data_IF_192022520267
#
_entry.id   IF_192022520267
#
_cell.length_a   1.000
_cell.length_b   1.000
_cell.length_c   1.000
_cell.angle_alpha   90.00
_cell.angle_beta   90.00
_cell.angle_gamma   90.00
#
_symmetry.space_group_name_H-M   'P 1'
#
loop_
_entity.id
_entity.type
_entity.pdbx_description
1 polymer ?
#
# COMPACT_ATOMS: atom_id res chain seq x y z
N UNK A 1 -10.71 -1.01 8.74
CA UNK A 1 -10.73 -1.79 6.93
C UNK A 1 -10.84 -3.19 7.06
N UNK A 2 -11.43 -4.25 7.02
CA UNK A 2 -11.33 -5.88 6.61
C UNK A 2 -10.21 -6.05 5.87
N UNK A 3 -8.99 -6.61 6.54
CA UNK A 3 -7.72 -7.25 6.21
C UNK A 3 -7.65 -8.45 5.22
N UNK A 4 -7.32 -8.40 3.59
CA UNK A 4 -7.58 -9.96 2.94
C UNK A 4 -6.17 -10.70 3.38
N UNK A 5 -7.24 -11.86 3.05
CA UNK A 5 -6.52 -12.97 3.72
C UNK A 5 -4.62 -12.96 3.08
N UNK A 6 -4.85 -12.68 1.77
CA UNK A 6 -4.13 -12.47 0.91
C UNK A 6 -2.70 -12.12 1.64
N UNK A 7 -2.86 -11.17 2.40
CA UNK A 7 -1.95 -10.19 3.17
C UNK A 7 -1.58 -11.06 3.93
N UNK A 8 -1.69 -11.71 5.19
CA UNK A 8 -1.60 -12.69 5.99
C UNK A 8 -1.13 -14.36 5.95
N UNK A 9 -1.60 -14.93 4.22
CA UNK A 9 -0.84 -15.88 4.03
C UNK A 9 0.63 -15.76 4.00
N UNK A 10 1.48 -17.05 3.71
CA UNK A 10 2.86 -17.31 3.09
C UNK A 10 2.68 -16.37 1.71
N UNK A 11 4.07 -15.68 1.83
CA UNK A 11 3.95 -15.56 0.21
C UNK A 11 4.58 -16.74 -0.64
N UNK A 12 3.66 -17.17 -1.37
CA UNK A 12 3.99 -17.84 -2.47
C UNK A 12 4.32 -17.51 -3.83
N UNK A 13 5.83 -17.41 -4.45
CA UNK A 13 6.31 -16.33 -5.34
C UNK A 13 5.99 -17.24 -6.99
N UNK A 14 5.90 -18.51 -6.37
CA UNK A 14 5.63 -19.48 -8.03
C UNK A 14 4.81 -19.74 -7.76
N UNK A 15 3.01 -19.26 -7.04
CA UNK A 15 2.12 -19.81 -7.28
C UNK A 15 1.57 -18.69 -7.52
N UNK A 16 0.93 -18.59 -8.91
CA UNK A 16 0.21 -17.96 -10.10
C UNK A 16 -1.09 -17.43 -9.51
N UNK A 17 -1.88 -18.49 -9.15
CA UNK A 17 -3.14 -18.06 -8.71
C UNK A 17 -3.11 -17.61 -7.50
N UNK A 18 -2.03 -17.48 -6.24
CA UNK A 18 -1.43 -17.16 -5.26
C UNK A 18 -1.38 -15.52 -5.11
N UNK A 19 -0.27 -15.46 -6.86
CA UNK A 19 0.08 -14.23 -6.82
C UNK A 19 -1.14 -13.26 -7.39
N UNK A 20 -1.98 -13.57 -8.32
CA UNK A 20 -3.27 -13.22 -9.09
C UNK A 20 -4.65 -12.78 -7.62
N UNK A 21 -4.13 -13.55 -6.85
CA UNK A 21 -5.13 -12.80 -5.55
C UNK A 21 -4.86 -12.05 -5.09
N UNK A 22 -3.08 -12.03 -4.53
CA UNK A 22 -2.65 -10.57 -4.01
C UNK A 22 -2.56 -9.21 -4.56
N UNK A 23 -2.60 -9.59 -6.29
CA UNK A 23 -2.56 -8.48 -6.89
C UNK A 23 -3.83 -8.00 -6.78
N UNK A 24 -4.83 -8.55 -7.16
CA UNK A 24 -6.60 -7.88 -6.74
C UNK A 24 -6.63 -7.43 -5.24
N UNK A 25 -6.54 -8.04 -4.35
CA UNK A 25 -6.76 -7.82 -3.47
C UNK A 25 -5.83 -6.16 -2.72
N UNK A 26 -4.62 -6.21 -3.17
CA UNK A 26 -3.63 -5.14 -2.83
C UNK A 26 -4.47 -3.95 -4.26
N UNK A 27 -4.94 -3.99 -5.12
CA UNK A 27 -5.17 -3.08 -6.18
C UNK A 27 -6.37 -2.67 -5.06
N UNK A 28 -7.50 -3.79 -5.02
CA UNK A 28 -8.84 -3.25 -4.01
C UNK A 28 -8.32 -1.97 -2.85
N UNK A 29 -7.44 -2.79 -2.18
CA UNK A 29 -6.97 -2.28 -0.46
C UNK A 29 -6.69 -0.16 -1.50
N UNK A 30 -5.67 -0.67 -2.14
CA UNK A 30 -5.26 0.71 -2.49
C UNK A 30 -6.12 1.91 -3.03
N UNK A 31 -7.46 1.50 -4.11
CA UNK A 31 -8.38 2.41 -4.60
C UNK A 31 -9.23 2.48 -3.01
N UNK A 32 -9.53 1.59 -2.40
CA UNK A 32 -10.47 1.76 -1.49
C UNK A 32 -9.76 3.31 -0.32
N UNK A 33 -8.14 2.82 0.06
CA UNK A 33 -7.46 3.82 0.66
C UNK A 33 -7.61 4.94 0.06
N UNK A 34 -7.44 5.09 -1.63
CA UNK A 34 -7.24 6.69 -2.53
C UNK A 34 -8.70 6.92 -1.86
N UNK A 35 -9.73 6.13 -1.83
CA UNK A 35 -10.99 6.86 -2.10
C UNK A 35 -10.81 7.31 -0.82
N UNK A 36 -10.77 6.88 0.00
CA UNK A 36 -11.18 7.28 1.41
C UNK A 36 -10.30 8.49 2.12
N UNK A 37 -9.10 8.92 1.53
CA UNK A 37 -8.33 9.89 1.81
C UNK A 37 -9.01 11.03 0.91
N UNK A 38 -9.89 10.83 -0.08
CA UNK A 38 -10.36 12.11 -0.53
C UNK A 38 -9.81 12.12 -2.44
N UNK A 39 -9.04 11.21 -2.83
CA UNK A 39 -8.23 11.33 -3.78
C UNK A 39 -8.92 11.01 -5.26
N UNK A 40 -9.11 11.68 -6.48
CA UNK A 40 -9.96 11.39 -7.79
C UNK A 40 -8.81 10.46 -8.61
N UNK A 41 -9.42 9.36 -9.69
CA UNK A 41 -8.47 8.72 -10.20
C UNK A 41 -7.53 8.98 -11.10
N UNK A 42 -7.62 10.27 -10.91
CA UNK A 42 -6.33 11.30 -11.72
C UNK A 42 -5.24 12.05 -11.01
N UNK A 43 -5.55 11.71 -9.46
CA UNK A 43 -4.47 12.19 -8.63
C UNK A 43 -3.75 10.97 -8.18
N UNK A 44 -3.85 9.96 -8.63
CA UNK A 44 -2.82 8.63 -8.26
C UNK A 44 -2.95 7.94 -9.01
N UNK A 45 -2.27 6.79 -9.17
CA UNK A 45 -1.63 5.54 -9.59
C UNK A 45 -1.30 4.81 -9.05
N UNK A 46 -2.26 3.41 -9.54
CA UNK A 46 -1.67 2.30 -8.99
C UNK A 46 -0.72 1.36 -9.49
N UNK A 47 0.46 1.05 -8.96
CA UNK A 47 1.70 0.41 -9.81
C UNK A 47 2.04 -0.86 -9.37
N UNK A 48 2.24 -2.02 -9.70
CA UNK A 48 3.00 -3.47 -9.43
C UNK A 48 4.31 -2.76 -10.06
N UNK A 49 5.17 -3.83 -9.08
CA UNK A 49 5.98 -4.07 -9.40
C UNK A 49 6.88 -5.40 -9.08
N UNK A 50 7.57 -6.11 -9.37
CA UNK A 50 8.20 -7.28 -8.91
C UNK A 50 9.97 -7.11 -8.60
N UNK A 51 10.26 -7.09 -7.21
CA UNK A 51 11.31 -6.86 -7.06
C UNK A 51 12.41 -8.20 -7.64
N UNK A 52 12.85 -8.54 -8.34
CA UNK A 52 13.53 -10.20 -8.67
C UNK A 52 14.13 -10.12 -8.22
N UNK A 53 15.87 -9.34 -7.72
CA UNK A 53 16.04 -9.84 -6.21
C UNK A 53 15.94 -10.28 -5.50
N UNK A 54 14.92 -10.16 -4.63
CA UNK A 54 14.30 -11.23 -3.51
C UNK A 54 12.70 -11.31 -3.76
N UNK A 55 12.24 -11.76 -5.22
CA UNK A 55 11.01 -12.15 -5.29
C UNK A 55 9.98 -11.67 -4.65
N UNK A 56 9.78 -10.15 -4.38
CA UNK A 56 8.88 -9.45 -3.36
C UNK A 56 8.12 -8.96 -4.41
N UNK A 57 7.01 -8.71 -4.43
CA UNK A 57 5.52 -8.04 -4.98
C UNK A 57 5.21 -7.34 -4.49
N UNK A 58 5.38 -5.96 -5.11
CA UNK A 58 4.91 -4.80 -4.53
C UNK A 58 3.91 -4.25 -5.23
N UNK A 59 3.30 -3.35 -4.29
CA UNK A 59 1.91 -2.60 -5.07
C UNK A 59 2.25 -1.36 -4.27
N UNK A 60 2.51 -0.15 -4.94
CA UNK A 60 2.14 0.89 -4.47
C UNK A 60 0.96 2.07 -5.09
N UNK A 61 0.32 2.88 -4.54
CA UNK A 61 -0.52 3.81 -4.81
C UNK A 61 0.59 4.98 -4.75
N UNK A 62 0.20 5.73 -5.60
CA UNK A 62 1.48 7.25 -6.13
C UNK A 62 0.82 8.26 -6.03
N UNK A 63 0.97 9.30 -5.71
CA UNK A 63 0.76 10.30 -5.83
C UNK A 63 1.43 11.49 -6.16
N UNK A 64 1.49 12.94 -6.03
CA UNK A 64 2.49 14.05 -6.39
C UNK A 64 3.30 14.26 -4.72
N UNK A 65 2.54 13.72 -4.12
CA UNK A 65 3.07 14.24 -2.56
C UNK A 65 2.93 12.67 -1.67
N UNK A 66 1.74 12.06 -1.95
CA UNK A 66 2.26 10.42 -1.26
C UNK A 66 2.49 9.32 -2.34
N UNK A 67 3.29 8.32 -1.74
CA UNK A 67 3.51 6.98 -1.75
C UNK A 67 2.85 5.98 -1.10
N UNK A 68 2.45 5.39 -0.86
CA UNK A 68 2.04 4.27 0.07
C UNK A 68 2.32 2.54 -0.68
N UNK A 69 2.95 1.86 0.05
CA UNK A 69 3.07 0.59 -0.57
C UNK A 69 3.08 -0.66 0.25
N UNK A 70 2.47 -1.72 -0.91
CA UNK A 70 2.36 -3.02 0.03
C UNK A 70 3.49 -3.47 -0.68
N UNK A 71 4.32 -4.24 0.09
CA UNK A 71 5.58 -5.17 0.17
C UNK A 71 5.04 -6.77 0.70
N UNK A 72 5.36 -7.85 -0.26
CA UNK A 72 4.92 -9.10 0.31
C UNK A 72 5.86 -9.72 -0.18
N UNK A 73 7.13 -10.29 0.89
CA UNK A 73 8.29 -11.36 0.19
C UNK A 73 8.50 -12.54 0.79
N UNK A 74 9.11 -13.38 0.06
CA UNK A 74 8.26 -14.86 0.54
C UNK A 74 9.04 -15.28 1.82
N UNK A 75 9.87 -14.38 2.71
CA UNK A 75 10.35 -14.56 3.64
C UNK A 75 9.66 -14.30 4.72
N UNK A 76 8.54 -13.24 4.19
CA UNK A 76 7.90 -12.77 5.36
C UNK A 76 6.58 -13.47 5.53
N UNK A 77 6.13 -13.95 6.86
CA UNK A 77 5.23 -14.66 6.80
C UNK A 77 3.34 -13.73 7.01
N UNK A 78 4.24 -12.62 6.42
CA UNK A 78 2.58 -10.87 6.23
C UNK A 78 3.14 -10.10 5.54
N UNK A 79 2.11 -9.31 4.57
CA UNK A 79 2.84 -8.24 3.77
C UNK A 79 3.18 -7.00 4.70
N UNK A 80 3.48 -6.06 4.37
CA UNK A 80 4.79 -4.84 4.76
C UNK A 80 3.79 -3.77 4.19
N UNK A 81 2.76 -3.12 4.60
CA UNK A 81 2.63 -1.86 5.09
C UNK A 81 3.36 -0.36 4.86
N UNK A 82 3.47 0.21 4.11
CA UNK A 82 4.59 1.81 4.72
C UNK A 82 4.05 2.83 3.61
N UNK A 83 4.35 4.15 4.16
CA UNK A 83 3.74 5.49 3.09
C UNK A 83 5.15 6.28 3.25
N UNK A 84 5.11 7.51 2.85
CA UNK A 84 6.52 7.95 2.75
C UNK A 84 5.45 9.40 1.71
N UNK A 85 6.62 10.59 1.99
CA UNK A 85 6.16 11.93 1.31
C UNK A 85 6.92 11.90 0.21
N UNK A 86 6.33 12.32 -1.23
CA UNK A 86 7.08 12.22 -2.31
C UNK A 86 7.09 14.30 -2.94
N UNK A 87 7.98 14.23 -3.90
CA UNK A 87 8.18 15.38 -4.13
C UNK A 87 8.09 15.27 -6.17
N UNK A 88 7.07 14.60 -6.12
CA UNK A 88 6.11 14.64 -7.40
C UNK A 88 6.32 13.52 -8.12
N UNK A 89 5.70 12.81 -9.18
CA UNK A 89 5.81 11.30 -9.36
C UNK A 89 7.16 10.82 -9.97
N UNK A 90 8.15 11.31 -10.16
CA UNK A 90 9.08 10.62 -10.55
C UNK A 90 10.48 10.57 -9.04
N UNK A 91 9.54 11.21 -8.07
CA UNK A 91 10.61 11.24 -6.85
C UNK A 91 10.29 9.90 -6.10
N UNK A 92 11.34 8.82 -6.32
CA UNK A 92 12.02 7.83 -5.97
C UNK A 92 12.30 7.69 -4.42
N UNK A 93 12.63 8.41 -4.33
CA UNK A 93 14.06 8.95 -2.83
C UNK A 93 12.81 9.39 -2.06
N UNK A 94 11.93 10.15 -2.07
CA UNK A 94 10.82 10.47 -0.75
C UNK A 94 11.32 11.07 0.18
N UNK A 95 10.50 11.09 1.42
CA UNK A 95 10.87 11.14 2.81
C UNK A 95 11.28 9.58 3.64
N UNK A 96 11.27 10.00 4.65
CA UNK A 96 11.68 8.39 5.35
C UNK A 96 9.96 7.75 5.30
N UNK A 97 10.96 6.25 5.08
CA UNK A 97 9.49 5.46 4.77
C UNK A 97 8.77 5.25 6.23
N UNK A 98 7.40 4.98 6.28
CA UNK A 98 6.67 5.16 7.48
C UNK A 98 5.83 3.83 7.58
N UNK A 99 6.61 2.41 8.32
CA UNK A 99 5.64 1.61 8.73
C UNK A 99 4.52 1.16 8.95
N UNK A 100 3.82 0.59 8.16
CA UNK A 100 2.07 0.71 9.34
C UNK A 100 2.22 -1.17 9.55
N UNK A 101 1.83 -0.76 10.55
CA UNK A 101 0.98 -1.85 11.51
C UNK A 101 -0.09 -2.60 10.96
N UNK A 102 -0.23 -3.83 10.37
CA UNK A 102 -1.45 -4.39 9.59
C UNK A 102 -2.41 -4.76 10.15
N UNK A 103 -1.91 -5.18 11.88
CA UNK A 103 -2.90 -5.24 12.77
C UNK A 103 -3.94 -3.97 13.12
N UNK A 104 -3.28 -3.07 13.15
CA UNK A 104 -3.53 -1.83 13.52
C UNK A 104 -5.14 -1.49 12.58
N UNK A 105 -4.60 -1.55 11.16
CA UNK A 105 -5.63 -1.27 10.08
C UNK A 105 -6.42 -1.80 9.93
N UNK A 106 -6.65 -3.32 10.70
CA UNK A 106 -7.80 -4.03 10.80
C UNK A 106 -8.79 -3.70 11.60
N UNK A 107 -8.59 -2.46 12.53
CA UNK A 107 -9.82 -1.72 13.58
C UNK A 107 -10.37 -1.07 12.78
N UNK A 108 -11.53 -0.75 13.13
CA UNK A 108 -11.85 0.68 12.66
C UNK A 108 -11.16 1.90 12.57
N UNK A 109 -10.40 1.90 14.36
CA UNK A 109 -10.11 3.52 14.92
C UNK A 109 -8.73 3.31 14.50
N UNK A 110 -7.85 2.19 14.14
CA UNK A 110 -6.51 2.24 13.37
C UNK A 110 -6.85 2.91 11.97
N UNK A 111 -7.47 2.22 11.50
CA UNK A 111 -7.83 2.21 10.04
C UNK A 111 -7.65 3.83 10.09
N UNK A 112 -9.03 4.76 10.76
CA UNK A 112 -9.55 5.97 10.66
C UNK A 112 -8.07 6.94 10.55
N UNK A 113 -7.06 6.32 11.80
CA UNK A 113 -6.08 7.11 12.33
C UNK A 113 -4.89 7.17 11.11
N UNK A 114 -5.27 6.11 10.61
CA UNK A 114 -4.06 6.17 9.16
C UNK A 114 -4.60 7.16 8.22
N UNK A 115 -6.50 7.06 8.01
CA UNK A 115 -6.82 7.80 7.25
C UNK A 115 -6.44 9.37 7.07
N UNK A 116 -6.26 9.93 8.24
CA UNK A 116 -6.17 10.97 9.24
C UNK A 116 -5.22 11.33 8.20
N UNK A 117 -4.04 11.00 9.01
CA UNK A 117 -2.47 10.96 9.12
C UNK A 117 -2.10 10.98 7.17
N UNK A 118 -2.68 10.09 6.53
CA UNK A 118 -2.70 9.88 4.78
C UNK A 118 -3.16 11.35 3.88
N UNK A 119 -4.23 11.15 4.70
CA UNK A 119 -4.35 13.05 4.14
C UNK A 119 -3.73 13.99 4.43
N UNK A 120 -3.42 14.23 6.01
CA UNK A 120 -2.52 15.18 6.08
C UNK A 120 -1.15 15.33 5.20
N UNK A 121 -0.51 14.32 4.73
CA UNK A 121 0.42 14.03 4.09
C UNK A 121 0.13 14.02 2.61
N UNK A 122 -1.45 13.48 1.77
CA UNK A 122 -1.34 14.48 0.43
C UNK A 122 -1.41 15.55 0.73
N UNK A 123 -1.53 16.46 2.06
CA UNK A 123 -2.45 17.78 1.54
C UNK A 123 -3.46 18.14 1.41
N UNK A 124 -4.50 17.04 1.74
CA UNK A 124 -5.67 17.12 1.73
C UNK A 124 -6.29 17.49 2.90
N UNK A 125 -6.08 18.81 3.31
CA UNK A 125 -6.37 19.09 5.02
C UNK A 125 -8.32 19.34 4.30
N UNK A 126 -8.98 18.69 4.83
CA UNK A 126 -10.45 19.20 4.22
C UNK A 126 -10.78 19.54 6.21
#
# INVERSE_FOLDING_TARGET
MKIPKSFTDPHQPGNTAACATLKRDASRVMRRLASDIGLRQRDFTVRERRQRRNATDLYALHTDTLYVQIAHAPQQNAARLSFRTCRGRDDHTGGRDNAVCLQSIGSPEGYASLVATLRVVAGRRG
#
